data_IF_706941073710
#
_entry.id   IF_706941073710
#
_cell.length_a   1.000
_cell.length_b   1.000
_cell.length_c   1.000
_cell.angle_alpha   90.00
_cell.angle_beta   90.00
_cell.angle_gamma   90.00
#
_symmetry.space_group_name_H-M   'P 1'
#
loop_
_entity.id
_entity.type
_entity.pdbx_description
1 polymer ?
#
# COMPACT_ATOMS: atom_id res chain seq x y z
N UNK A 1 21.79 0.70 12.38
CA UNK A 1 20.26 -0.76 12.02
C UNK A 1 19.27 0.32 10.95
N UNK A 2 19.46 -0.78 9.96
CA UNK A 2 18.64 0.06 8.43
C UNK A 2 16.98 0.54 9.14
N UNK A 3 17.11 1.80 9.25
CA UNK A 3 15.12 1.92 9.30
C UNK A 3 14.44 1.45 8.62
N UNK A 4 13.16 1.40 9.24
CA UNK A 4 12.16 0.70 8.02
C UNK A 4 11.76 1.81 7.32
N UNK A 5 11.89 1.41 6.13
CA UNK A 5 11.29 2.20 4.61
C UNK A 5 9.64 2.10 4.49
N UNK A 6 8.74 1.49 4.50
CA UNK A 6 7.85 0.97 4.77
C UNK A 6 7.10 1.58 6.10
N UNK A 7 7.01 3.09 5.70
CA UNK A 7 6.22 3.70 6.31
C UNK A 7 5.01 4.74 5.82
N UNK A 8 4.10 4.52 6.22
CA UNK A 8 2.67 5.87 6.24
C UNK A 8 3.06 7.51 5.39
N UNK A 9 3.03 7.69 4.02
CA UNK A 9 3.73 9.23 4.06
C UNK A 9 2.34 9.61 3.61
N UNK A 10 2.65 10.91 2.83
CA UNK A 10 1.56 11.59 2.53
C UNK A 10 1.10 11.59 1.45
N UNK A 11 2.14 11.51 0.45
CA UNK A 11 1.70 10.90 -0.65
C UNK A 11 0.22 10.62 -1.24
N UNK A 12 -0.19 10.81 -2.11
CA UNK A 12 -1.56 10.88 -2.71
C UNK A 12 -1.51 9.66 -3.35
N UNK A 13 -2.40 8.76 -3.05
CA UNK A 13 -2.75 7.18 -3.73
C UNK A 13 -2.96 7.56 -4.87
N UNK A 14 -4.19 8.49 -5.53
CA UNK A 14 -4.71 9.22 -6.77
C UNK A 14 -4.02 9.17 -7.41
N UNK A 15 -2.96 9.92 -6.87
CA UNK A 15 -1.52 10.60 -7.72
C UNK A 15 -0.51 9.68 -7.97
N UNK A 16 -0.61 8.71 -7.30
CA UNK A 16 0.55 7.43 -7.08
C UNK A 16 -0.14 6.70 -8.74
N UNK A 17 -1.27 6.50 -8.58
CA UNK A 17 -2.09 5.38 -9.49
C UNK A 17 -1.95 6.39 -11.01
N UNK A 18 -2.50 7.49 -10.93
CA UNK A 18 -2.66 7.80 -12.55
C UNK A 18 -1.23 8.09 -13.18
N UNK A 19 0.19 7.62 -12.21
CA UNK A 19 1.71 7.90 -12.68
C UNK A 19 1.37 6.64 -13.41
N UNK A 20 0.86 5.24 -13.62
CA UNK A 20 0.97 3.92 -13.80
C UNK A 20 0.61 4.40 -15.41
N UNK A 21 1.90 4.09 -15.83
CA UNK A 21 1.59 4.60 -17.73
C UNK A 21 0.59 3.39 -18.41
N UNK A 22 0.45 1.94 -17.74
CA UNK A 22 -0.41 1.10 -18.38
C UNK A 22 -1.88 1.75 -17.96
N UNK A 23 -2.73 2.18 -19.09
CA UNK A 23 -4.06 2.13 -18.81
C UNK A 23 -4.59 1.22 -18.43
N UNK A 24 -4.57 -0.04 -18.86
CA UNK A 24 -5.58 -1.46 -18.26
C UNK A 24 -4.82 -1.80 -16.68
N UNK A 25 -3.40 -1.31 -16.46
CA UNK A 25 -3.64 -1.96 -14.95
C UNK A 25 -3.51 -0.68 -14.00
N UNK A 26 -3.83 0.78 -14.55
CA UNK A 26 -4.33 2.03 -13.71
C UNK A 26 -5.43 1.58 -13.71
N UNK A 27 -6.57 1.32 -14.40
CA UNK A 27 -8.17 0.85 -14.23
C UNK A 27 -7.77 -0.39 -13.29
N UNK A 28 -7.58 -1.47 -13.65
CA UNK A 28 -7.14 -2.96 -12.43
C UNK A 28 -7.07 -2.03 -11.27
N UNK A 29 -5.82 -1.02 -10.65
CA UNK A 29 -5.47 -0.53 -9.71
C UNK A 29 -6.51 0.06 -8.84
N UNK A 30 -7.46 1.21 -9.39
CA UNK A 30 -8.49 1.58 -9.18
C UNK A 30 -9.54 0.63 -8.79
N UNK A 31 -10.03 -0.55 -9.45
CA UNK A 31 -10.77 -0.92 -8.74
C UNK A 31 -10.49 -1.55 -7.98
N UNK A 32 -9.41 -2.30 -7.83
CA UNK A 32 -8.71 -3.18 -6.34
C UNK A 32 -8.37 -2.21 -4.82
N UNK A 33 -8.70 -0.69 -4.86
CA UNK A 33 -8.72 0.11 -4.15
C UNK A 33 -10.32 0.01 -3.75
N UNK A 34 -11.15 0.12 -4.96
CA UNK A 34 -12.58 0.42 -4.59
C UNK A 34 -12.89 -1.33 -3.78
N UNK A 35 -12.41 -2.16 -4.23
CA UNK A 35 -12.70 -3.71 -2.95
C UNK A 35 -12.36 -3.77 -2.22
N UNK A 36 -10.66 -3.16 -1.85
CA UNK A 36 -9.96 -3.17 -0.09
C UNK A 36 -10.61 -2.55 0.08
N UNK A 37 -11.20 -1.04 0.03
CA UNK A 37 -11.93 0.29 0.84
C UNK A 37 -13.12 -0.64 1.12
N UNK A 38 -14.05 -1.33 0.61
CA UNK A 38 -15.34 -2.16 0.61
C UNK A 38 -15.34 -3.08 1.84
N UNK A 39 -14.08 -3.56 1.61
CA UNK A 39 -13.76 -5.24 2.02
C UNK A 39 -13.26 -5.01 3.92
N UNK A 40 -12.42 -3.42 3.86
CA UNK A 40 -11.63 -3.05 4.74
C UNK A 40 -12.40 -2.08 5.98
N UNK A 41 -13.44 -1.05 5.00
CA UNK A 41 -13.84 0.04 5.59
C UNK A 41 -12.72 0.79 6.04
N UNK A 42 -11.76 1.14 5.37
CA UNK A 42 -10.71 1.69 5.51
C UNK A 42 -9.75 2.58 4.60
N UNK A 43 -10.11 3.84 4.61
CA UNK A 43 -9.23 4.35 3.34
C UNK A 43 -8.09 4.16 2.65
N UNK A 44 -7.01 4.12 1.65
CA UNK A 44 -5.96 3.50 1.67
C UNK A 44 -4.81 4.76 1.82
N UNK A 45 -3.85 4.35 1.84
CA UNK A 45 -2.83 5.15 2.25
C UNK A 45 -1.63 4.79 1.47
N UNK A 46 -0.68 5.23 0.98
CA UNK A 46 0.55 5.28 0.60
C UNK A 46 1.40 4.60 1.55
N UNK A 47 2.40 3.85 1.63
CA UNK A 47 3.11 3.28 2.15
C UNK A 47 4.72 2.92 1.59
N UNK A 48 5.40 3.80 2.24
CA UNK A 48 6.99 3.96 1.39
C UNK A 48 6.77 4.14 0.03
N UNK A 49 7.70 3.89 -1.14
CA UNK A 49 7.41 4.52 -2.48
C UNK A 49 6.33 4.22 -3.76
N UNK A 50 5.69 3.28 -2.87
CA UNK A 50 4.72 2.56 -3.42
C UNK A 50 4.15 1.24 -3.41
N UNK A 51 3.87 1.03 -2.05
CA UNK A 51 2.77 -0.02 -1.47
C UNK A 51 1.85 0.95 -0.94
N UNK A 52 0.28 0.63 -1.52
CA UNK A 52 -0.93 0.98 -1.25
C UNK A 52 -1.66 -0.16 -0.27
N UNK A 53 -1.82 0.40 0.80
CA UNK A 53 -1.89 0.00 2.05
C UNK A 53 -3.36 0.31 2.87
N UNK A 54 -3.72 -0.36 3.62
CA UNK A 54 -5.45 -0.42 3.76
C UNK A 54 -5.61 -1.04 5.95
N UNK A 55 -5.81 0.12 6.37
CA UNK A 55 -5.44 -0.22 7.75
C UNK A 55 -4.21 -0.26 8.38
N UNK A 56 -3.86 -1.00 9.46
CA UNK A 56 -2.66 -1.03 9.76
C UNK A 56 -2.38 -1.88 11.44
N UNK A 57 -1.34 -2.66 11.56
CA UNK A 57 -1.04 -3.03 12.73
C UNK A 57 0.21 -3.01 13.22
N UNK A 58 0.31 -2.67 14.79
CA UNK A 58 1.39 -3.02 15.27
C UNK A 58 2.24 -4.21 15.71
N UNK A 59 3.07 -4.88 15.22
CA UNK A 59 4.05 -5.70 15.50
C UNK A 59 5.14 -5.85 16.10
N UNK A 60 5.06 -6.74 17.46
CA UNK A 60 6.35 -7.19 17.98
C UNK A 60 7.08 -8.11 17.64
N UNK A 61 8.29 -8.25 17.74
CA UNK A 61 8.83 -9.97 18.25
C UNK A 61 9.28 -9.88 19.05
N UNK A 62 9.89 -11.40 20.00
CA UNK A 62 10.72 -11.47 20.78
C UNK A 62 11.80 -10.70 20.58
N UNK A 63 12.46 -10.65 19.51
CA UNK A 63 14.03 -10.03 19.70
C UNK A 63 13.91 -8.62 20.32
N UNK A 64 12.82 -7.93 20.37
CA UNK A 64 12.38 -6.23 20.79
C UNK A 64 12.13 -5.66 19.58
N UNK A 65 12.64 -5.93 18.27
CA UNK A 65 11.93 -5.21 16.94
C UNK A 65 10.70 -4.74 16.92
N UNK A 66 10.28 -4.01 17.11
CA UNK A 66 8.73 -3.36 16.48
C UNK A 66 8.41 -2.80 15.71
N UNK A 67 7.01 -2.45 14.97
CA UNK A 67 7.11 -1.43 13.80
C UNK A 67 5.49 -1.56 13.41
N UNK A 68 4.72 -0.88 12.22
CA UNK A 68 3.87 -0.88 11.68
C UNK A 68 3.26 -1.82 10.02
N UNK A 69 2.81 -2.51 9.52
CA UNK A 69 2.49 -2.60 8.73
C UNK A 69 1.00 -2.31 8.08
N UNK A 70 0.62 -1.82 7.11
CA UNK A 70 -0.71 -1.99 6.70
C UNK A 70 -1.34 -3.50 6.56
N UNK A 71 -2.50 -3.78 6.85
CA UNK A 71 -3.22 -5.11 7.61
C UNK A 71 -3.44 -5.86 6.10
N UNK A 72 -3.50 -4.97 5.05
CA UNK A 72 -3.44 -5.58 3.39
C UNK A 72 -2.96 -4.22 3.12
N UNK A 73 -2.57 -4.90 1.72
CA UNK A 73 -2.13 -4.03 0.62
C UNK A 73 -1.92 -4.70 -0.60
N UNK A 74 -1.45 -3.55 -1.70
CA UNK A 74 -0.58 -4.33 -2.97
C UNK A 74 0.34 -2.96 -3.74
N UNK A 75 0.89 -3.36 -4.23
CA UNK A 75 1.91 -2.80 -5.05
C UNK A 75 2.02 -2.76 -6.67
N UNK A 76 1.31 -1.68 -7.90
CA UNK A 76 1.73 -1.79 -9.39
C UNK A 76 2.89 -1.75 -9.67
N UNK A 77 3.68 -2.91 -10.03
CA UNK A 77 5.26 -3.08 -10.59
C UNK A 77 5.28 -3.17 -11.64
N UNK A 78 6.31 -2.64 -12.69
CA UNK A 78 6.40 -2.60 -13.77
C UNK A 78 5.94 -4.03 -14.79
N UNK A 79 5.86 -5.12 -14.01
CA UNK A 79 5.50 -6.10 -14.88
C UNK A 79 4.00 -6.51 -14.11
N UNK A 80 4.26 -6.79 -12.97
CA UNK A 80 2.83 -7.00 -12.57
C UNK A 80 2.30 -6.33 -11.05
N UNK A 81 0.91 -6.39 -10.55
CA UNK A 81 0.17 -5.93 -9.77
C UNK A 81 0.41 -7.15 -8.84
N UNK A 82 0.79 -7.26 -7.63
CA UNK A 82 1.37 -7.61 -6.59
C UNK A 82 0.66 -7.17 -5.26
N UNK A 83 -0.30 -8.50 -4.31
CA UNK A 83 -0.88 -8.21 -3.46
C UNK A 83 -0.36 -8.95 -1.98
#
# INVERSE_FOLDING_TARGET
MAEMKTKVNEASVEGFLNKVEDEQKRKDCFEIVQIMKQVTKQEPKMWGPAIIGFGSYHYKYESGREGDMPQIGFSPRKQNITL
#
